data_IF_454005877140
#
_entry.id   IF_454005877140
#
_cell.length_a   1.000
_cell.length_b   1.000
_cell.length_c   1.000
_cell.angle_alpha   90.00
_cell.angle_beta   90.00
_cell.angle_gamma   90.00
#
_symmetry.space_group_name_H-M   'P 1'
#
loop_
_entity.id
_entity.type
_entity.pdbx_description
1 polymer ?
#
# COMPACT_ATOMS: atom_id res chain seq x y z
N UNK A 1 -26.94 10.09 1.07
CA UNK A 1 -26.64 11.22 0.80
C UNK A 1 -27.17 12.62 1.91
N UNK A 2 -26.60 13.34 2.94
CA UNK A 2 -27.40 14.17 3.78
C UNK A 2 -27.98 15.10 2.96
N UNK A 3 -29.23 15.41 3.70
CA UNK A 3 -30.32 16.51 3.01
C UNK A 3 -30.47 17.61 4.15
N UNK A 4 -30.51 18.56 3.45
CA UNK A 4 -30.39 19.84 4.20
C UNK A 4 -31.47 19.90 5.12
N UNK A 5 -32.46 19.37 4.97
CA UNK A 5 -33.42 19.36 5.76
C UNK A 5 -34.38 17.82 6.14
N UNK A 6 -33.49 17.43 6.84
CA UNK A 6 -34.05 15.55 6.09
C UNK A 6 -35.51 15.19 7.24
N UNK A 7 -35.68 15.61 8.56
CA UNK A 7 -37.07 15.59 8.84
C UNK A 7 -38.01 16.55 8.46
N UNK A 8 -38.11 17.40 7.40
CA UNK A 8 -39.11 18.63 6.53
C UNK A 8 -40.01 17.26 6.03
N UNK A 9 -39.20 15.87 5.41
CA UNK A 9 -39.94 15.04 5.09
C UNK A 9 -40.42 15.62 3.31
N UNK A 10 -40.08 16.49 2.90
CA UNK A 10 -40.14 17.22 1.35
C UNK A 10 -39.60 16.11 0.44
N UNK A 11 -40.90 16.35 -0.56
CA UNK A 11 -40.91 15.05 -2.04
C UNK A 11 -39.41 14.85 -2.53
N UNK A 12 -38.43 16.37 -2.76
CA UNK A 12 -37.44 16.68 -3.47
C UNK A 12 -35.89 16.59 -2.58
N UNK A 13 -35.49 16.06 -3.06
CA UNK A 13 -34.02 16.04 -2.25
C UNK A 13 -33.01 17.07 -2.16
N UNK A 14 -32.48 17.81 -1.53
CA UNK A 14 -32.04 19.02 -1.40
C UNK A 14 -30.45 18.60 -0.65
N UNK A 15 -29.49 18.78 -1.37
CA UNK A 15 -28.19 18.66 -0.51
C UNK A 15 -27.72 19.11 0.40
N UNK A 16 -27.46 18.72 1.68
CA UNK A 16 -26.72 19.80 2.45
C UNK A 16 -25.31 20.59 2.07
N UNK A 17 -25.42 21.40 2.88
CA UNK A 17 -24.17 22.61 2.06
C UNK A 17 -22.79 21.86 2.88
N UNK A 18 -21.47 22.29 2.09
CA UNK A 18 -20.49 21.38 2.43
C UNK A 18 -20.21 19.81 2.83
N UNK A 19 -19.16 19.57 3.87
CA UNK A 19 -19.30 17.99 3.87
C UNK A 19 -20.35 17.45 4.56
N UNK A 20 -21.47 18.03 5.06
CA UNK A 20 -22.70 17.81 5.65
C UNK A 20 -23.55 16.98 4.33
N UNK A 21 -23.14 16.68 3.62
CA UNK A 21 -24.19 16.21 1.75
C UNK A 21 -23.29 14.96 2.13
N UNK A 22 -22.43 14.70 2.46
CA UNK A 22 -22.18 13.06 2.53
C UNK A 22 -22.56 12.42 3.86
N UNK A 23 -22.93 12.69 4.78
CA UNK A 23 -23.46 11.57 6.02
C UNK A 23 -24.72 11.11 5.76
N UNK A 24 -24.39 9.98 5.71
CA UNK A 24 -25.37 9.32 5.43
C UNK A 24 -26.45 8.55 6.24
N UNK A 25 -26.89 8.95 7.30
CA UNK A 25 -27.79 8.46 8.69
C UNK A 25 -26.51 8.99 10.19
N UNK A 26 -26.80 8.43 10.89
CA UNK A 26 -26.55 8.58 12.31
C UNK A 26 -24.69 8.14 12.30
N UNK A 27 -23.56 8.91 12.44
CA UNK A 27 -22.59 8.65 12.41
C UNK A 27 -22.23 7.68 13.47
N UNK A 28 -21.43 6.85 13.15
CA UNK A 28 -20.94 5.74 14.55
C UNK A 28 -19.76 6.38 15.31
N UNK A 29 -20.18 6.50 16.63
CA UNK A 29 -19.06 7.71 17.73
C UNK A 29 -18.10 6.81 17.46
N UNK A 30 -17.96 5.49 17.72
CA UNK A 30 -16.52 4.70 17.70
C UNK A 30 -15.91 4.93 16.46
N UNK A 31 -16.10 4.92 15.09
CA UNK A 31 -15.44 5.59 14.31
C UNK A 31 -15.27 6.69 13.95
N UNK A 32 -15.79 7.73 14.43
CA UNK A 32 -15.52 9.24 14.10
C UNK A 32 -14.33 9.27 15.23
N UNK A 33 -14.71 8.69 16.82
CA UNK A 33 -13.14 8.40 17.37
C UNK A 33 -12.04 8.56 17.22
N UNK A 34 -11.97 6.99 16.55
CA UNK A 34 -11.00 6.64 16.11
C UNK A 34 -10.31 7.34 14.90
N UNK A 35 -11.69 7.65 13.99
CA UNK A 35 -11.08 8.62 13.41
C UNK A 35 -10.08 9.84 13.67
N UNK A 36 -10.84 10.81 14.65
CA UNK A 36 -10.45 12.10 15.50
C UNK A 36 -8.82 11.86 16.24
N UNK A 37 -8.58 10.57 16.66
CA UNK A 37 -7.12 9.92 16.76
C UNK A 37 -5.96 9.88 16.07
N UNK A 38 -6.49 9.46 14.57
CA UNK A 38 -5.92 9.53 13.65
C UNK A 38 -5.40 10.60 13.19
N UNK A 39 -6.27 11.83 13.27
CA UNK A 39 -6.12 13.19 12.86
C UNK A 39 -5.21 13.74 13.80
N UNK A 40 -5.29 13.42 14.99
CA UNK A 40 -4.24 14.09 16.13
C UNK A 40 -3.18 13.58 15.91
N UNK A 41 -2.58 12.26 15.31
CA UNK A 41 -1.62 11.56 15.33
C UNK A 41 -0.71 12.87 13.80
N UNK A 42 -1.71 13.20 12.58
CA UNK A 42 -1.30 13.61 11.95
C UNK A 42 -0.78 15.34 11.97
N UNK A 43 -1.31 16.26 12.90
CA UNK A 43 -1.48 17.22 13.91
C UNK A 43 -0.32 16.97 14.49
N UNK A 44 0.11 15.95 14.93
CA UNK A 44 1.72 15.99 16.10
C UNK A 44 2.51 16.35 15.00
N UNK A 45 1.97 16.42 13.25
CA UNK A 45 3.75 16.93 12.63
C UNK A 45 3.60 18.24 12.02
N UNK A 46 2.70 18.97 12.76
CA UNK A 46 2.34 20.04 11.97
C UNK A 46 3.40 21.23 12.36
N UNK A 47 3.98 20.93 13.90
CA UNK A 47 5.25 21.80 14.03
C UNK A 47 6.51 21.21 13.30
N UNK A 48 6.55 20.15 12.94
CA UNK A 48 7.45 19.78 11.69
C UNK A 48 7.16 19.93 10.25
N UNK A 49 6.52 21.03 9.69
CA UNK A 49 6.09 21.34 8.40
C UNK A 49 4.82 20.49 7.69
N UNK A 50 3.99 20.08 8.97
CA UNK A 50 2.96 19.25 8.82
C UNK A 50 2.78 18.08 7.53
N UNK A 51 1.49 18.58 6.70
CA UNK A 51 1.63 17.25 5.55
C UNK A 51 2.24 17.69 4.23
N UNK A 52 3.04 18.37 4.29
CA UNK A 52 3.96 19.16 2.61
C UNK A 52 5.23 18.16 3.30
N UNK A 53 5.52 18.83 4.71
CA UNK A 53 6.71 17.62 5.37
C UNK A 53 6.34 16.34 5.36
N UNK A 54 5.34 15.80 5.39
CA UNK A 54 5.11 14.68 5.51
C UNK A 54 5.29 13.88 3.95
N UNK A 55 4.37 15.00 3.12
CA UNK A 55 4.33 14.24 1.82
C UNK A 55 6.33 14.42 0.74
N UNK A 56 6.78 15.00 0.85
CA UNK A 56 8.63 15.08 0.64
C UNK A 56 8.95 14.11 1.37
N UNK A 57 8.83 13.59 2.60
CA UNK A 57 9.40 12.36 3.54
C UNK A 57 8.87 11.34 2.35
N UNK A 58 7.43 10.84 2.63
CA UNK A 58 7.00 10.08 1.50
C UNK A 58 7.82 9.57 0.24
N UNK A 59 7.71 11.25 -0.46
CA UNK A 59 8.70 10.83 -1.68
C UNK A 59 9.69 10.27 -1.31
N UNK A 60 10.59 10.83 -0.83
CA UNK A 60 12.04 10.17 -0.44
C UNK A 60 12.24 8.79 0.04
N UNK A 61 11.47 8.68 0.76
CA UNK A 61 11.14 6.96 0.98
C UNK A 61 10.71 6.03 -0.11
N UNK A 62 9.60 6.66 -0.93
CA UNK A 62 9.69 5.43 -2.09
C UNK A 62 10.91 5.87 -3.44
N UNK A 63 11.21 6.80 -3.42
CA UNK A 63 12.54 7.09 -4.75
C UNK A 63 13.59 6.30 -4.02
N UNK A 64 14.10 6.37 -2.77
CA UNK A 64 15.49 5.65 -2.37
C UNK A 64 14.53 4.04 -2.50
N UNK A 65 13.46 3.75 -2.08
CA UNK A 65 13.28 2.23 -2.42
C UNK A 65 12.96 1.52 -3.67
N UNK A 66 12.53 2.61 -4.60
CA UNK A 66 12.69 2.38 -6.59
C UNK A 66 13.96 1.68 -6.96
N UNK A 67 14.97 2.75 -6.04
CA UNK A 67 16.63 3.31 -6.64
C UNK A 67 17.45 1.80 -6.14
N UNK A 68 16.75 1.30 -5.06
CA UNK A 68 17.61 0.48 -4.39
C UNK A 68 17.02 -1.16 -4.80
N UNK A 69 15.75 -0.73 -5.28
CA UNK A 69 15.34 -2.27 -6.43
C UNK A 69 15.70 -2.71 -7.72
N UNK A 70 15.67 -1.39 -8.29
CA UNK A 70 16.55 -1.23 -9.65
C UNK A 70 17.76 -1.96 -9.24
N UNK A 71 18.42 -1.21 -8.46
CA UNK A 71 19.90 -1.17 -8.25
C UNK A 71 20.34 -2.83 -8.14
N UNK A 72 19.44 -3.44 -7.03
CA UNK A 72 19.82 -4.99 -6.36
C UNK A 72 18.50 -5.83 -6.78
N UNK A 73 17.90 -5.74 -6.64
CA UNK A 73 16.51 -7.00 -7.52
C UNK A 73 16.18 -7.17 -8.85
N UNK A 74 16.75 -6.00 -9.69
CA UNK A 74 16.10 -6.02 -10.86
C UNK A 74 16.84 -7.49 -11.34
N UNK A 75 17.87 -7.91 -11.24
CA UNK A 75 18.67 -8.98 -12.03
C UNK A 75 17.84 -9.96 -10.96
N UNK A 76 17.14 -10.43 -9.60
CA UNK A 76 16.62 -10.93 -9.10
C UNK A 76 15.05 -11.21 -9.97
N UNK A 77 14.82 -10.62 -10.79
CA UNK A 77 13.51 -11.02 -11.63
C UNK A 77 12.88 -9.88 -11.22
N UNK A 78 12.33 -8.48 -10.23
CA UNK A 78 11.92 -7.36 -9.52
C UNK A 78 11.81 -6.54 -10.65
N UNK A 79 10.69 -6.18 -10.59
CA UNK A 79 10.46 -4.79 -11.68
C UNK A 79 9.32 -3.99 -10.98
N UNK A 80 9.42 -2.67 -11.00
CA UNK A 80 8.79 -1.64 -10.70
C UNK A 80 7.31 -1.21 -11.54
N UNK A 81 6.28 -1.62 -10.93
CA UNK A 81 4.99 -1.60 -11.42
C UNK A 81 4.27 -0.11 -11.45
N UNK A 82 4.60 0.53 -9.96
CA UNK A 82 3.90 2.08 -9.81
C UNK A 82 4.83 2.90 -10.85
N UNK A 83 3.91 4.02 -11.29
CA UNK A 83 4.02 5.34 -11.38
C UNK A 83 5.63 5.66 -11.17
N UNK A 84 6.93 5.91 -11.61
CA UNK A 84 8.11 6.81 -11.22
C UNK A 84 7.94 7.82 -11.35
N UNK A 85 7.05 8.58 -12.06
CA UNK A 85 6.45 10.18 -11.74
C UNK A 85 6.38 10.16 -10.04
N UNK A 86 6.80 10.96 -9.33
CA UNK A 86 6.43 10.90 -8.00
C UNK A 86 5.04 12.16 -7.74
N UNK A 87 4.62 12.54 -8.75
CA UNK A 87 3.80 13.84 -8.85
C UNK A 87 2.19 12.63 -9.18
N UNK A 88 2.20 11.36 -9.53
CA UNK A 88 1.47 11.08 -9.86
C UNK A 88 1.17 9.49 -9.15
N UNK A 89 2.47 9.42 -8.03
CA UNK A 89 2.43 7.79 -7.06
C UNK A 89 2.18 8.81 -5.76
N UNK A 90 1.26 7.44 -5.67
CA UNK A 90 1.03 7.96 -3.68
C UNK A 90 2.22 7.55 -2.37
N UNK A 91 1.77 7.22 -1.73
CA UNK A 91 3.15 6.13 -0.77
C UNK A 91 3.46 5.20 -0.80
N UNK A 92 2.75 4.53 -1.96
CA UNK A 92 2.78 2.61 -2.06
C UNK A 92 4.00 2.52 -3.04
N UNK A 93 4.66 1.61 -3.42
CA UNK A 93 5.25 1.08 -4.21
C UNK A 93 5.22 0.05 -4.35
N UNK A 94 4.32 -0.67 -5.69
CA UNK A 94 4.27 -2.10 -6.53
C UNK A 94 5.39 -2.41 -7.15
N UNK A 95 5.34 -3.89 -6.95
CA UNK A 95 6.49 -4.47 -7.61
C UNK A 95 5.75 -5.50 -8.16
N UNK A 96 6.23 -6.13 -9.79
CA UNK A 96 5.72 -7.14 -10.16
C UNK A 96 7.78 -8.42 -9.83
N UNK A 97 7.38 -9.81 -10.12
CA UNK A 97 8.30 -10.37 -10.10
C UNK A 97 8.24 -11.29 -11.29
N UNK A 98 9.67 -11.91 -12.25
CA UNK A 98 9.30 -12.94 -12.71
C UNK A 98 10.28 -13.92 -12.60
N UNK A 99 10.06 -15.06 -12.21
CA UNK A 99 10.72 -16.11 -12.14
C UNK A 99 11.75 -16.68 -13.25
N UNK A 100 13.02 -17.07 -13.31
CA UNK A 100 13.58 -17.49 -14.27
C UNK A 100 13.04 -19.41 -14.29
N UNK A 101 12.02 -20.06 -13.93
CA UNK A 101 11.13 -20.91 -13.90
C UNK A 101 9.88 -20.85 -14.48
N UNK A 102 9.59 -19.60 -14.65
CA UNK A 102 8.13 -19.31 -14.44
C UNK A 102 6.70 -19.65 -13.43
N UNK A 103 7.39 -19.79 -12.59
CA UNK A 103 6.77 -19.60 -11.47
C UNK A 103 6.24 -18.68 -10.65
N UNK A 104 4.72 -18.68 -10.51
CA UNK A 104 4.51 -17.12 -9.34
C UNK A 104 4.99 -17.65 -8.01
N UNK A 105 5.69 -16.68 -7.78
CA UNK A 105 6.15 -17.04 -6.12
C UNK A 105 5.64 -15.31 -5.31
N UNK A 106 4.73 -14.51 -5.97
CA UNK A 106 4.37 -13.43 -5.16
C UNK A 106 4.08 -13.22 -3.82
N UNK A 107 2.99 -14.20 -3.79
CA UNK A 107 2.22 -14.62 -2.72
C UNK A 107 3.77 -15.52 -1.25
N UNK A 108 4.41 -16.48 -1.80
CA UNK A 108 5.54 -17.13 -0.80
C UNK A 108 6.60 -15.99 -0.44
N UNK A 109 6.80 -15.03 -1.46
CA UNK A 109 7.91 -13.95 -1.52
C UNK A 109 7.35 -13.00 0.00
N UNK A 110 6.22 -12.77 -0.63
CA UNK A 110 5.43 -11.59 0.99
C UNK A 110 5.51 -12.48 1.69
N UNK A 111 5.10 -13.57 2.05
CA UNK A 111 5.01 -14.27 3.37
C UNK A 111 6.57 -14.81 4.19
N UNK A 112 7.51 -14.92 2.65
CA UNK A 112 8.97 -14.71 3.36
C UNK A 112 9.26 -13.46 4.07
N UNK A 113 8.88 -12.38 3.39
CA UNK A 113 9.57 -11.05 3.95
C UNK A 113 8.43 -10.81 5.62
N UNK A 114 7.07 -11.08 5.14
CA UNK A 114 6.09 -11.14 6.75
C UNK A 114 7.08 -11.29 7.76
N UNK A 115 7.48 -12.76 7.55
CA UNK A 115 8.34 -13.59 8.81
C UNK A 115 9.47 -12.90 9.12
N UNK A 116 9.97 -12.10 8.25
CA UNK A 116 11.27 -10.93 8.80
C UNK A 116 10.62 -10.01 8.90
N UNK A 117 9.27 -9.36 9.67
CA UNK A 117 9.27 -8.50 9.71
C UNK A 117 9.15 -7.25 8.66
N UNK A 118 9.19 -7.92 7.59
CA UNK A 118 8.81 -7.00 6.63
C UNK A 118 7.31 -7.40 5.79
N UNK A 119 6.29 -6.17 6.57
CA UNK A 119 4.90 -6.43 5.80
C UNK A 119 4.17 -5.51 5.20
N UNK A 120 4.51 -6.76 4.46
CA UNK A 120 3.83 -6.17 2.32
C UNK A 120 2.42 -6.53 2.11
N UNK A 121 2.26 -6.39 0.98
CA UNK A 121 0.38 -7.13 0.44
C UNK A 121 0.52 -7.42 -0.46
N UNK A 122 -0.43 -8.71 -0.76
CA UNK A 122 -0.02 -9.23 -2.20
C UNK A 122 -1.99 -9.22 -2.87
N UNK A 123 -0.59 -9.06 -4.34
CA UNK A 123 -2.52 -9.16 -5.21
C UNK A 123 -2.17 -10.08 -6.07
N UNK A 124 -3.09 -11.10 -6.36
CA UNK A 124 -3.19 -12.08 -7.24
C UNK A 124 -3.42 -11.06 -8.42
N UNK A 125 -2.26 -12.03 -9.42
CA UNK A 125 -2.88 -11.46 -10.89
C UNK A 125 -3.98 -12.51 -11.20
N UNK A 126 -4.38 -11.66 -12.42
CA UNK A 126 -5.24 -12.64 -13.39
C UNK A 126 -4.83 -13.39 -14.68
N UNK A 127 -5.75 -14.47 -14.99
CA UNK A 127 -5.20 -15.32 -16.09
C UNK A 127 -5.98 -14.15 -17.33
N UNK A 128 -5.59 -14.11 -18.52
CA UNK A 128 -6.60 -13.84 -19.82
C UNK A 128 -7.49 -14.48 -20.10
N UNK A 129 -8.72 -13.13 -20.16
CA UNK A 129 -10.09 -13.62 -20.08
C UNK A 129 -10.91 -13.11 -21.79
N UNK A 130 -11.77 -13.09 -21.30
CA UNK A 130 -12.31 -12.19 -22.78
C UNK A 130 -12.34 -10.71 -22.52
N UNK A 131 -12.26 -9.97 -21.12
CA UNK A 131 -12.50 -9.05 -21.12
C UNK A 131 -10.64 -8.28 -21.17
N UNK A 132 -9.83 -9.13 -20.80
CA UNK A 132 -8.33 -8.50 -20.99
C UNK A 132 -6.93 -9.63 -21.02
N UNK A 133 -5.88 -8.53 -20.99
CA UNK A 133 -4.96 -9.68 -21.20
C UNK A 133 -4.64 -10.36 -19.58
N UNK A 134 -3.65 -11.26 -19.66
CA UNK A 134 -2.78 -11.96 -18.15
C UNK A 134 -2.16 -10.34 -17.43
N UNK A 135 -3.08 -10.60 -16.26
CA UNK A 135 -1.66 -9.56 -15.55
C UNK A 135 -1.34 -10.02 -14.37
N UNK A 136 0.34 -9.38 -14.49
CA UNK A 136 1.22 -10.06 -13.04
C UNK A 136 0.57 -9.99 -11.62
N UNK A 137 0.88 -10.90 -11.07
CA UNK A 137 1.19 -10.63 -9.38
C UNK A 137 1.79 -9.51 -8.92
N UNK A 138 1.01 -8.77 -8.11
CA UNK A 138 1.72 -7.41 -7.24
C UNK A 138 1.94 -7.38 -5.76
N UNK A 139 3.50 -7.22 -5.44
CA UNK A 139 3.55 -7.22 -4.31
C UNK A 139 4.01 -5.90 -3.97
N UNK A 140 3.01 -5.37 -3.20
CA UNK A 140 2.48 -3.82 -2.91
C UNK A 140 3.65 -3.73 -1.29
N UNK A 141 4.43 -2.59 -1.09
CA UNK A 141 5.17 -2.02 -0.46
C UNK A 141 4.42 -0.44 0.07
N UNK A 142 3.91 -0.36 1.22
CA UNK A 142 3.34 1.06 2.18
C UNK A 142 4.84 1.49 2.75
N UNK A 143 4.78 3.20 2.28
CA UNK A 143 5.70 3.45 3.10
C UNK A 143 4.93 5.36 3.73
N UNK A 144 4.45 5.03 4.95
CA UNK A 144 4.02 5.76 5.72
C UNK A 144 5.32 7.16 5.97
N UNK A 145 5.12 8.16 6.10
CA UNK A 145 6.62 9.06 6.48
C UNK A 145 6.08 9.20 8.00
N UNK A 146 5.13 8.66 8.70
CA UNK A 146 4.61 9.71 10.30
C UNK A 146 6.08 7.97 10.93
N UNK A 147 6.29 7.18 10.50
CA UNK A 147 6.87 6.26 11.99
C UNK A 147 8.02 5.56 11.16
N UNK A 148 8.11 5.66 9.23
CA UNK A 148 9.05 4.71 8.73
C UNK A 148 10.33 5.56 8.81
N UNK A 149 11.75 5.00 8.86
CA UNK A 149 13.16 5.71 8.60
C UNK A 149 13.20 5.22 7.51
N UNK A 150 14.45 5.77 7.21
CA UNK A 150 15.24 5.33 5.80
C UNK A 150 15.71 4.21 5.66
N UNK A 151 16.46 3.78 6.90
CA UNK A 151 17.00 2.97 7.39
C UNK A 151 16.31 1.37 7.29
N UNK A 152 15.11 1.87 7.91
CA UNK A 152 13.76 0.91 7.22
C UNK A 152 14.10 -0.04 5.91
N UNK A 153 13.77 1.21 4.94
CA UNK A 153 13.58 0.96 3.74
C UNK A 153 14.69 0.39 2.95
N UNK A 154 15.75 0.53 3.86
CA UNK A 154 17.30 -0.05 2.97
C UNK A 154 17.28 -1.73 3.59
N UNK A 155 16.19 -1.54 4.78
CA UNK A 155 16.91 -2.90 5.78
C UNK A 155 15.60 -4.22 4.87
N UNK A 156 14.48 -3.31 4.64
CA UNK A 156 13.33 -3.83 3.47
C UNK A 156 14.01 -4.54 2.43
N UNK A 157 14.81 -3.79 1.44
CA UNK A 157 15.15 -4.30 0.59
C UNK A 157 16.33 -5.49 0.62
N UNK A 158 16.86 -5.21 1.93
CA UNK A 158 17.95 -6.35 1.94
C UNK A 158 17.24 -7.70 2.47
N UNK A 159 16.77 -7.66 2.72
CA UNK A 159 15.04 -9.05 3.09
C UNK A 159 14.95 -9.37 2.04
N UNK A 160 14.65 -8.87 0.61
CA UNK A 160 14.45 -8.95 -0.16
C UNK A 160 15.43 -10.11 -1.17
N UNK A 161 16.39 -9.13 -1.39
CA UNK A 161 17.87 -9.67 -1.64
C UNK A 161 17.65 -11.26 -1.07
N UNK A 162 17.80 -11.23 0.18
CA UNK A 162 18.57 -12.44 1.08
C UNK A 162 17.16 -13.41 0.80
N UNK A 163 16.04 -13.33 1.08
CA UNK A 163 15.10 -14.35 0.68
C UNK A 163 15.23 -14.72 -0.76
N UNK A 164 15.28 -14.00 -1.61
CA UNK A 164 15.79 -14.58 -2.92
C UNK A 164 17.00 -15.33 -3.49
N UNK A 165 17.57 -14.77 -2.62
CA UNK A 165 19.18 -15.63 -2.51
C UNK A 165 19.26 -16.56 -1.95
N UNK A 166 18.44 -16.99 -1.21
CA UNK A 166 18.13 -18.04 -0.20
C UNK A 166 17.44 -19.01 -0.37
N UNK A 167 16.37 -18.62 -1.20
CA UNK A 167 15.14 -19.63 -1.96
C UNK A 167 14.43 -19.58 -0.59
N UNK A 168 14.51 -18.94 0.28
CA UNK A 168 13.24 -19.09 1.28
C UNK A 168 11.94 -19.21 1.11
N UNK A 169 11.90 -18.17 -0.13
CA UNK A 169 10.32 -18.07 -0.38
C UNK A 169 9.60 -19.49 -1.10
N UNK A 170 11.07 -20.76 -0.77
CA UNK A 170 10.64 -22.43 -1.95
C UNK A 170 10.17 -22.78 -0.90
N UNK A 171 10.30 -22.81 0.35
CA UNK A 171 9.65 -23.62 1.71
C UNK A 171 7.99 -23.60 1.33
N UNK A 172 7.67 -24.54 1.97
CA UNK A 172 6.40 -25.18 1.97
C UNK A 172 5.45 -24.08 2.59
N UNK A 173 5.68 -23.60 3.50
CA UNK A 173 5.36 -22.79 4.64
C UNK A 173 4.89 -21.72 4.11
N UNK A 174 5.91 -21.45 3.24
CA UNK A 174 5.10 -19.55 2.79
C UNK A 174 4.49 -20.52 0.71
N UNK A 175 4.16 -21.49 0.94
CA UNK A 175 3.39 -21.71 -0.41
C UNK A 175 1.98 -22.05 -0.42
N UNK A 176 1.56 -22.33 1.03
CA UNK A 176 0.33 -22.43 1.95
C UNK A 176 -0.08 -21.11 1.52
N UNK A 177 -1.57 -21.15 0.62
CA UNK A 177 -2.66 -20.42 0.90
C UNK A 177 -3.40 -20.16 2.06
N UNK A 178 -3.18 -19.42 2.93
CA UNK A 178 -4.46 -18.94 3.63
C UNK A 178 -5.61 -18.42 3.44
N UNK A 179 -6.45 -18.06 4.36
CA UNK A 179 -7.53 -17.46 3.69
C UNK A 179 -7.51 -16.05 4.22
N UNK A 180 -7.33 -15.41 3.05
CA UNK A 180 -6.86 -13.07 3.58
C UNK A 180 -7.83 -13.13 4.55
N UNK A 181 -7.93 -12.98 4.94
CA UNK A 181 -8.93 -11.99 6.00
C UNK A 181 -8.89 -10.70 6.13
#
# INVERSE_FOLDING_TARGET
>A
MGHAAPFAFKPNYEPAAGIARFLCGTPSVLALTALDCGVDTLHAADALGGTAALRAKSVALTELFIALVDERCAALGFAVASPRDARVRGSQVSLTHAAADGGAYGYAIVQALIARGVIGDFRAGTAADAYGPALPDILRFGFTPLYLRFVDVYDAVEHVVQVMRTGEYREARFNERSAVT
#
